data_IF_880148550471
#
_entry.id   IF_880148550471
#
_cell.length_a   1.000
_cell.length_b   1.000
_cell.length_c   1.000
_cell.angle_alpha   90.00
_cell.angle_beta   90.00
_cell.angle_gamma   90.00
#
_symmetry.space_group_name_H-M   'P 1'
#
loop_
_entity.id
_entity.type
_entity.pdbx_description
1 polymer ?
#
# COMPACT_ATOMS: atom_id res chain seq x y z
N UNK A 1 2.57 20.57 18.72
CA UNK A 1 2.93 19.30 19.20
C UNK A 1 3.52 19.08 17.85
N UNK A 2 4.60 18.41 18.07
CA UNK A 2 5.54 17.57 17.33
C UNK A 2 4.84 16.71 16.62
N UNK A 3 4.96 16.52 15.23
CA UNK A 3 4.22 15.62 14.19
C UNK A 3 5.10 14.58 15.00
N UNK A 4 4.75 13.00 15.25
CA UNK A 4 5.25 12.19 16.08
C UNK A 4 6.22 11.56 14.60
N UNK A 5 7.68 11.10 15.10
CA UNK A 5 8.37 10.38 13.41
C UNK A 5 7.47 8.85 13.16
N UNK A 6 7.00 9.13 11.55
CA UNK A 6 6.13 8.23 11.60
C UNK A 6 6.85 6.59 11.89
N UNK A 7 5.70 5.83 12.78
CA UNK A 7 6.32 4.69 12.65
C UNK A 7 6.37 3.99 11.83
N UNK A 8 7.59 3.14 11.43
CA UNK A 8 8.08 2.34 10.01
C UNK A 8 7.49 0.90 10.31
N UNK A 9 6.34 0.80 11.00
CA UNK A 9 5.22 -0.10 10.80
C UNK A 9 3.55 0.21 10.70
N UNK A 10 2.88 -0.59 10.17
CA UNK A 10 1.82 -0.66 9.42
C UNK A 10 0.90 -1.62 9.90
N UNK A 11 -0.57 -1.32 10.07
CA UNK A 11 -1.28 -2.44 10.09
C UNK A 11 -1.61 -2.51 8.94
N UNK A 12 -2.48 -4.00 8.49
CA UNK A 12 -3.01 -4.59 7.86
C UNK A 12 -4.44 -4.80 7.79
N UNK A 13 -5.67 -3.77 7.63
CA UNK A 13 -7.23 -4.38 7.43
C UNK A 13 -7.39 -5.09 6.66
N UNK A 14 -8.11 -6.35 7.22
CA UNK A 14 -9.31 -7.10 6.00
C UNK A 14 -10.70 -6.60 6.36
N UNK A 15 -10.89 -6.09 7.37
CA UNK A 15 -12.20 -5.08 8.00
C UNK A 15 -12.66 -3.87 8.29
N UNK A 16 -14.23 -2.96 7.89
CA UNK A 16 -13.81 -1.91 8.70
C UNK A 16 -14.06 -1.90 9.89
N UNK A 17 -12.94 -2.26 10.74
CA UNK A 17 -13.19 -2.45 12.62
C UNK A 17 -12.38 -1.24 12.72
N UNK A 18 -13.33 0.07 13.03
CA UNK A 18 -13.18 1.06 14.05
C UNK A 18 -12.14 0.96 15.15
N UNK A 19 -12.82 -0.15 16.03
CA UNK A 19 -12.33 -0.45 17.23
C UNK A 19 -10.51 -0.49 17.00
N UNK A 20 -10.17 -1.44 16.17
CA UNK A 20 -8.90 -2.11 15.90
C UNK A 20 -8.38 -0.97 15.72
N UNK A 21 -8.52 -0.04 14.69
CA UNK A 21 -7.74 1.25 14.24
C UNK A 21 -7.23 2.26 15.56
N UNK A 22 -8.25 2.34 16.24
CA UNK A 22 -8.54 3.21 17.59
C UNK A 22 -7.33 2.27 18.55
N UNK A 23 -7.38 1.19 18.87
CA UNK A 23 -6.17 0.20 19.67
C UNK A 23 -4.99 0.60 19.02
N UNK A 24 -4.74 0.25 17.82
CA UNK A 24 -3.42 -0.25 16.84
C UNK A 24 -3.22 1.68 17.13
N UNK A 25 -3.58 2.75 17.07
CA UNK A 25 -2.87 4.10 17.08
C UNK A 25 -2.97 4.57 18.46
N UNK A 26 -3.78 4.02 19.59
CA UNK A 26 -3.72 4.30 21.16
C UNK A 26 -1.90 3.68 21.16
N UNK A 27 -1.87 1.93 20.53
CA UNK A 27 -0.43 1.69 20.84
C UNK A 27 0.49 2.41 19.68
N UNK A 28 0.31 3.22 19.00
CA UNK A 28 1.40 4.03 18.57
C UNK A 28 1.55 3.59 16.70
N UNK A 29 1.06 2.87 16.61
CA UNK A 29 0.28 2.42 14.81
C UNK A 29 0.37 4.38 14.09
N UNK A 30 0.84 4.72 13.32
CA UNK A 30 0.44 5.26 12.41
C UNK A 30 0.49 5.63 11.31
N UNK A 31 0.02 4.11 10.48
CA UNK A 31 -0.17 3.85 9.44
C UNK A 31 -0.88 2.91 9.16
N UNK A 32 -1.81 2.65 8.06
CA UNK A 32 -3.32 1.66 7.38
C UNK A 32 -2.74 0.97 6.27
N UNK A 33 -3.16 0.18 6.25
CA UNK A 33 -3.31 -0.57 4.67
C UNK A 33 -4.80 -0.91 4.86
N UNK A 34 -5.29 -0.79 4.07
CA UNK A 34 -7.01 -1.04 3.72
C UNK A 34 -6.75 -2.47 3.03
N UNK A 35 -7.23 -3.60 3.09
CA UNK A 35 -7.23 -4.75 2.20
C UNK A 35 -8.36 -5.25 1.28
N UNK A 36 -8.97 -4.13 -0.02
CA UNK A 36 -10.13 -3.61 -0.30
C UNK A 36 -10.47 -4.95 -1.44
N UNK A 37 -9.33 -5.36 -2.17
CA UNK A 37 -9.32 -7.11 -2.90
C UNK A 37 -9.90 -8.19 -2.18
N UNK A 38 -9.30 -8.63 -0.75
CA UNK A 38 -9.39 -10.05 -0.37
C UNK A 38 -10.08 -9.28 1.19
N UNK A 39 -10.53 -7.77 1.14
CA UNK A 39 -11.53 -7.82 2.96
C UNK A 39 -12.52 -7.46 2.21
N UNK A 40 -13.33 -7.28 3.43
CA UNK A 40 -14.89 -7.41 3.46
C UNK A 40 -15.29 -5.70 3.42
N UNK A 41 -14.82 -5.06 2.84
CA UNK A 41 -14.89 -3.52 2.92
C UNK A 41 -16.48 -2.83 1.77
N UNK A 42 -16.99 -2.37 1.89
CA UNK A 42 -18.03 -2.24 0.69
C UNK A 42 -17.35 -0.02 0.99
N UNK A 43 -18.34 0.58 0.22
CA UNK A 43 -17.70 1.88 -0.32
C UNK A 43 -17.90 2.13 1.07
N UNK A 44 -19.17 2.52 1.69
CA UNK A 44 -19.40 3.30 2.75
C UNK A 44 -18.49 3.22 4.01
N UNK A 45 -18.40 1.82 3.90
CA UNK A 45 -17.58 1.18 5.45
C UNK A 45 -16.08 1.92 5.02
N UNK A 46 -15.94 1.75 4.09
CA UNK A 46 -13.79 2.19 3.46
C UNK A 46 -14.06 3.62 3.44
N UNK A 47 -15.51 5.10 3.16
CA UNK A 47 -15.35 6.32 3.62
C UNK A 47 -15.18 6.83 4.64
N UNK A 48 -16.20 5.82 5.81
CA UNK A 48 -16.39 5.90 7.36
C UNK A 48 -14.77 5.75 7.52
N UNK A 49 -14.04 4.51 7.32
CA UNK A 49 -13.26 4.46 8.31
C UNK A 49 -11.79 5.39 7.57
N UNK A 50 -11.65 5.53 6.62
CA UNK A 50 -10.72 6.32 5.98
C UNK A 50 -10.48 7.27 6.50
N UNK A 51 -12.24 8.28 7.19
CA UNK A 51 -12.23 9.76 7.55
C UNK A 51 -12.19 9.86 9.13
N UNK A 52 -12.00 8.35 10.20
CA UNK A 52 -11.40 8.10 11.26
C UNK A 52 -10.04 8.43 11.20
N UNK A 53 -9.54 7.24 10.24
CA UNK A 53 -7.94 7.03 10.02
C UNK A 53 -7.01 8.79 9.95
N UNK A 54 -7.75 9.35 9.14
CA UNK A 54 -7.31 10.85 8.65
C UNK A 54 -7.59 11.75 10.02
N UNK A 55 -8.63 11.78 10.59
CA UNK A 55 -8.93 12.50 11.70
C UNK A 55 -8.15 12.48 12.95
N UNK A 56 -7.48 11.21 12.92
CA UNK A 56 -6.09 10.81 14.18
C UNK A 56 -5.53 11.45 13.85
N UNK A 57 -5.36 11.91 12.48
CA UNK A 57 -3.91 11.76 11.64
C UNK A 57 -2.89 10.75 11.69
N UNK A 58 -3.55 10.10 11.13
CA UNK A 58 -2.66 8.92 10.59
C UNK A 58 -2.87 8.47 9.05
N UNK A 59 -2.23 8.25 8.53
CA UNK A 59 -1.91 7.67 7.02
C UNK A 59 -2.80 6.12 6.93
N UNK A 60 -3.09 6.77 5.55
CA UNK A 60 -4.14 5.42 5.07
C UNK A 60 -4.07 4.88 3.94
N UNK A 61 -3.83 3.30 3.14
CA UNK A 61 -3.40 3.39 1.54
C UNK A 61 -4.35 2.23 1.76
N UNK A 62 -4.79 2.12 0.16
CA UNK A 62 -5.59 1.52 0.16
C UNK A 62 -5.23 0.25 -0.95
N UNK A 63 -4.99 -0.85 -0.67
CA UNK A 63 -5.22 -1.93 -1.99
C UNK A 63 -6.49 -2.35 -2.37
N UNK A 64 -6.32 -1.69 -3.44
CA UNK A 64 -7.32 -1.30 -4.12
C UNK A 64 -8.11 -2.80 -4.89
N UNK A 65 -9.52 -2.84 -5.25
CA UNK A 65 -9.84 -3.83 -5.94
C UNK A 65 -9.60 -4.73 -6.77
N UNK A 66 -8.81 -3.81 -7.07
CA UNK A 66 -8.32 -4.54 -8.46
C UNK A 66 -7.59 -3.38 -9.48
N UNK A 67 -6.71 -4.12 -10.50
CA UNK A 67 -6.69 -2.71 -11.64
C UNK A 67 -7.09 -1.85 -12.25
N UNK A 68 -8.23 -1.63 -11.87
CA UNK A 68 -9.02 -1.18 -13.13
C UNK A 68 -8.90 0.78 -12.26
N UNK A 69 -9.48 1.28 -13.33
CA UNK A 69 -9.41 3.01 -13.11
C UNK A 69 -10.20 3.34 -12.12
N UNK A 70 -11.69 2.73 -12.05
CA UNK A 70 -12.53 3.01 -11.08
C UNK A 70 -12.36 2.46 -9.40
N UNK A 71 -11.63 1.94 -9.17
CA UNK A 71 -10.95 1.32 -8.33
C UNK A 71 -10.32 2.08 -7.48
N UNK A 72 -8.94 2.29 -8.48
CA UNK A 72 -7.86 3.27 -7.99
C UNK A 72 -8.36 4.55 -7.68
N UNK A 73 -9.25 5.11 -8.46
CA UNK A 73 -10.10 6.26 -8.61
C UNK A 73 -10.37 6.61 -7.21
N UNK A 74 -11.63 6.15 -7.27
CA UNK A 74 -12.51 6.07 -5.74
C UNK A 74 -11.63 5.90 -4.54
N UNK A 75 -10.84 4.71 -4.51
CA UNK A 75 -9.76 4.53 -3.62
C UNK A 75 -9.47 6.49 -2.74
N UNK A 76 -8.84 6.94 -4.30
CA UNK A 76 -7.93 7.96 -3.79
C UNK A 76 -9.56 9.65 -3.46
N UNK A 77 -10.18 9.77 -4.21
CA UNK A 77 -11.37 10.41 -3.77
C UNK A 77 -11.80 10.03 -2.74
N UNK A 78 -11.97 9.36 -2.34
CA UNK A 78 -12.62 8.99 -0.43
C UNK A 78 -11.20 9.45 0.72
N UNK A 79 -10.50 10.01 -0.23
CA UNK A 79 -9.10 10.70 0.18
C UNK A 79 -8.03 9.27 1.17
N UNK A 80 -7.83 8.51 0.48
CA UNK A 80 -6.32 7.48 1.20
C UNK A 80 -5.34 8.05 0.40
N UNK A 81 -4.10 7.95 1.36
CA UNK A 81 -3.19 9.10 1.05
C UNK A 81 -1.97 8.40 -0.36
N UNK A 82 -3.14 7.23 -0.61
CA UNK A 82 -2.04 6.54 -1.88
C UNK A 82 -2.84 4.94 -2.21
N UNK A 83 -2.52 4.36 -3.33
CA UNK A 83 -3.14 3.05 -3.62
C UNK A 83 -1.68 2.41 -4.14
N UNK A 84 -2.20 1.43 -3.39
CA UNK A 84 -1.67 -0.18 -3.63
C UNK A 84 -2.31 -1.12 -4.61
N UNK A 85 -1.74 -1.06 -5.72
CA UNK A 85 -2.35 -1.52 -6.90
C UNK A 85 -1.77 -2.83 -7.45
N UNK A 86 -2.86 -4.01 -7.43
CA UNK A 86 -2.39 -5.07 -7.32
C UNK A 86 -2.46 -5.89 -9.18
N UNK A 87 -2.01 -7.30 -8.75
CA UNK A 87 -2.28 -7.67 -10.15
C UNK A 87 -1.26 -6.72 -11.52
N UNK A 88 -0.50 -5.87 -11.28
CA UNK A 88 0.48 -6.00 -12.46
C UNK A 88 1.33 -6.75 -13.08
N UNK A 89 0.67 -6.98 -14.26
CA UNK A 89 1.69 -7.94 -15.65
C UNK A 89 2.59 -7.53 -15.63
N UNK A 90 2.85 -6.04 -16.68
CA UNK A 90 4.08 -6.16 -17.26
C UNK A 90 4.06 -4.53 -17.15
N UNK A 91 5.34 -4.15 -17.56
CA UNK A 91 5.36 -2.69 -18.12
C UNK A 91 4.43 -1.88 -18.46
N UNK A 92 3.52 -2.45 -19.66
CA UNK A 92 2.48 -1.34 -20.61
C UNK A 92 1.40 -1.40 -19.47
N UNK A 93 0.88 -2.53 -18.97
CA UNK A 93 0.13 -3.12 -17.89
C UNK A 93 0.46 -2.17 -17.01
N UNK A 94 1.36 -1.73 -16.10
CA UNK A 94 1.68 -0.61 -15.08
C UNK A 94 1.63 0.77 -15.64
N UNK A 95 2.07 0.66 -16.97
CA UNK A 95 1.94 2.29 -17.34
C UNK A 95 0.50 2.76 -17.71
N UNK A 96 -0.31 1.67 -17.95
CA UNK A 96 -1.67 2.15 -18.39
C UNK A 96 -2.60 2.19 -17.07
N UNK A 97 -2.31 1.38 -15.69
CA UNK A 97 -2.99 1.08 -14.74
C UNK A 97 -2.40 2.73 -13.87
N UNK A 98 -1.15 2.90 -13.89
CA UNK A 98 -1.10 4.17 -12.61
C UNK A 98 -1.22 5.02 -13.05
N UNK A 99 -1.68 5.66 -14.37
CA UNK A 99 -1.93 6.55 -15.05
C UNK A 99 -3.15 7.05 -14.14
N UNK A 100 -3.99 6.47 -13.48
CA UNK A 100 -5.23 6.20 -13.21
C UNK A 100 -5.19 7.12 -11.54
N UNK A 101 -4.17 7.24 -10.88
CA UNK A 101 -3.33 7.64 -9.84
C UNK A 101 -2.88 9.13 -9.79
N UNK A 102 -2.89 9.66 -10.80
CA UNK A 102 -2.28 11.11 -10.98
C UNK A 102 -2.90 12.02 -12.44
N UNK A 103 -3.37 13.51 -11.89
CA UNK A 103 -3.47 13.69 -12.70
C UNK A 103 -2.73 14.24 -13.24
N UNK A 104 -3.28 14.69 -14.84
CA UNK A 104 -2.67 15.20 -15.97
C UNK A 104 -1.60 16.88 -15.70
N UNK A 105 -0.47 16.38 -16.25
CA UNK A 105 -0.40 15.83 -17.64
C UNK A 105 0.45 14.45 -16.96
N UNK A 106 1.10 14.18 -16.01
CA UNK A 106 0.97 12.99 -15.65
C UNK A 106 0.46 11.51 -15.87
N UNK A 107 -0.92 11.55 -15.55
CA UNK A 107 -1.78 10.80 -16.03
C UNK A 107 -3.39 11.12 -16.54
N UNK A 108 -4.27 10.91 -15.88
CA UNK A 108 -5.41 10.48 -17.00
C UNK A 108 -6.49 10.44 -15.62
N UNK A 109 -5.60 10.62 -14.39
CA UNK A 109 -7.38 10.81 -13.03
C UNK A 109 -8.54 12.11 -13.68
N UNK A 110 -9.50 11.35 -13.28
CA UNK A 110 -10.49 12.62 -13.40
C UNK A 110 -10.64 13.52 -12.14
N UNK A 111 -11.11 14.86 -12.04
CA UNK A 111 -11.06 15.59 -10.71
C UNK A 111 -12.65 15.20 -10.35
N UNK A 112 -12.17 15.12 -9.31
CA UNK A 112 -13.72 14.65 -7.83
C UNK A 112 -12.91 16.17 -6.93
N UNK A 113 -14.31 16.64 -6.22
CA UNK A 113 -14.43 17.73 -5.71
C UNK A 113 -14.99 17.28 -4.34
N UNK A 114 -14.63 15.97 -3.88
CA UNK A 114 -14.44 14.98 -3.41
C UNK A 114 -13.26 15.58 -1.67
N UNK A 115 -13.54 14.30 -0.54
CA UNK A 115 -11.89 15.02 0.85
C UNK A 115 -10.93 15.68 0.09
N UNK A 116 -10.29 15.09 -1.05
CA UNK A 116 -9.07 15.44 -0.71
C UNK A 116 -9.14 17.05 -1.73
N UNK A 117 -10.26 17.42 -1.99
CA UNK A 117 -10.46 18.57 -2.25
C UNK A 117 -11.34 19.88 -1.50
N UNK A 118 -11.32 19.09 -0.20
CA UNK A 118 -11.96 19.71 1.20
C UNK A 118 -13.33 19.78 1.31
N UNK A 119 -13.92 19.37 -0.32
CA UNK A 119 -15.91 19.59 -0.56
C UNK A 119 -15.81 21.04 -1.10
N UNK A 120 -14.65 21.78 -1.81
CA UNK A 120 -14.18 23.27 -2.03
C UNK A 120 -13.85 23.20 -3.06
N UNK A 121 -13.30 24.45 -3.92
CA UNK A 121 -13.03 25.22 -4.70
C UNK A 121 -11.34 24.61 -5.09
N UNK A 122 -10.94 24.58 -6.10
CA UNK A 122 -9.33 24.04 -6.02
C UNK A 122 -8.80 25.15 -6.69
N UNK A 123 -7.37 25.38 -5.93
CA UNK A 123 -7.09 26.45 -6.47
C UNK A 123 -5.55 26.01 -7.91
N UNK A 124 -5.05 26.30 -8.69
CA UNK A 124 -4.33 25.85 -9.66
C UNK A 124 -3.32 24.95 -9.13
N UNK A 125 -2.98 25.20 -8.16
CA UNK A 125 -1.93 24.14 -7.68
C UNK A 125 -1.95 22.85 -7.14
N UNK A 126 -3.87 22.41 -6.85
CA UNK A 126 -4.11 21.92 -6.34
C UNK A 126 -3.44 20.20 -7.10
N UNK A 127 -3.85 20.14 -8.43
CA UNK A 127 -3.51 18.77 -9.36
C UNK A 127 -1.75 18.45 -9.13
N UNK A 128 -1.08 19.57 -8.86
CA UNK A 128 0.33 19.24 -8.93
C UNK A 128 1.15 19.20 -6.95
N UNK A 129 0.12 19.13 -6.45
CA UNK A 129 -0.08 19.19 -5.22
C UNK A 129 -0.25 17.86 -5.02
N UNK A 130 -1.44 17.48 -5.14
CA UNK A 130 -1.82 16.13 -5.21
C UNK A 130 -1.01 15.33 -5.96
N UNK A 131 -0.83 15.22 -6.76
CA UNK A 131 0.46 14.52 -8.06
C UNK A 131 1.62 14.53 -6.92
N UNK A 132 2.52 15.09 -5.68
CA UNK A 132 3.33 14.93 -5.21
C UNK A 132 3.02 14.58 -4.06
N UNK A 133 1.69 14.77 -3.50
CA UNK A 133 1.56 13.67 -2.29
C UNK A 133 0.59 12.24 -2.17
N UNK A 134 0.19 12.28 -3.34
CA UNK A 134 -0.44 11.00 -3.08
C UNK A 134 0.42 9.92 -3.72
N UNK A 135 0.41 8.75 -3.55
CA UNK A 135 1.35 7.61 -3.27
C UNK A 135 1.10 6.61 -4.38
N UNK A 136 1.67 6.10 -5.29
CA UNK A 136 0.79 4.83 -6.14
C UNK A 136 1.86 4.26 -6.50
N UNK A 137 1.59 2.85 -5.95
CA UNK A 137 2.45 2.01 -5.15
C UNK A 137 1.73 0.17 -5.98
N UNK A 138 2.42 0.30 -7.39
CA UNK A 138 2.27 -0.83 -8.51
C UNK A 138 2.84 -2.09 -7.11
N UNK A 139 2.07 -3.19 -7.39
CA UNK A 139 2.72 -4.31 -6.70
C UNK A 139 2.98 -5.22 -7.61
N UNK A 140 4.37 -5.82 -7.39
CA UNK A 140 5.83 -6.81 -7.54
C UNK A 140 5.07 -7.53 -6.74
N UNK A 141 4.28 -8.70 -7.64
CA UNK A 141 3.99 -9.70 -7.54
C UNK A 141 3.93 -10.98 -8.42
N UNK A 142 4.03 -10.85 -9.61
CA UNK A 142 4.20 -11.56 -10.46
C UNK A 142 5.28 -11.67 -10.99
N UNK A 143 5.90 -12.89 -12.01
CA UNK A 143 6.72 -12.90 -12.65
C UNK A 143 7.48 -12.44 -13.62
N UNK A 144 6.68 -11.72 -14.40
CA UNK A 144 6.75 -10.54 -14.93
C UNK A 144 6.85 -9.04 -15.12
N UNK A 145 6.22 -8.81 -13.58
CA UNK A 145 6.25 -7.12 -13.21
C UNK A 145 7.51 -7.53 -12.51
N UNK A 146 8.34 -8.53 -11.91
CA UNK A 146 9.70 -8.55 -11.81
C UNK A 146 10.09 -8.15 -12.22
N UNK A 147 10.38 -8.97 -13.65
CA UNK A 147 11.33 -9.17 -15.03
C UNK A 147 11.48 -7.29 -15.42
N UNK A 148 10.13 -7.19 -15.10
CA UNK A 148 10.01 -5.19 -15.56
C UNK A 148 10.36 -4.22 -14.42
N UNK A 149 10.98 -4.94 -13.35
CA UNK A 149 10.79 -3.75 -12.04
C UNK A 149 11.56 -2.54 -11.97
N UNK A 150 12.82 -2.73 -13.18
CA UNK A 150 13.25 -1.40 -13.11
C UNK A 150 12.58 -0.67 -13.91
N UNK A 151 12.29 -0.54 -14.82
CA UNK A 151 11.28 -0.07 -16.27
C UNK A 151 10.08 0.53 -15.26
N UNK A 152 9.25 -0.31 -14.26
CA UNK A 152 8.05 0.01 -14.15
C UNK A 152 8.69 1.12 -12.85
N UNK A 153 9.52 1.12 -11.96
CA UNK A 153 9.48 1.79 -11.18
C UNK A 153 10.32 3.44 -12.19
N UNK A 154 10.79 3.56 -13.23
CA UNK A 154 11.27 4.41 -13.81
C UNK A 154 9.58 5.30 -14.69
N UNK A 155 8.78 4.27 -14.42
CA UNK A 155 7.96 5.40 -14.52
C UNK A 155 7.13 6.85 -13.91
N UNK A 156 6.82 7.67 -14.59
CA UNK A 156 6.79 9.48 -13.68
C UNK A 156 5.42 9.11 -12.73
N UNK A 157 4.62 8.30 -12.99
CA UNK A 157 3.86 7.95 -12.26
C UNK A 157 3.61 7.04 -11.52
N UNK A 158 4.77 6.20 -10.91
CA UNK A 158 4.64 5.33 -10.06
C UNK A 158 5.88 6.26 -8.71
N UNK A 159 5.14 5.69 -7.64
CA UNK A 159 6.07 6.77 -6.05
C UNK A 159 6.78 6.01 -6.12
N UNK A 160 6.87 4.40 -5.64
CA UNK A 160 7.02 3.76 -4.97
C UNK A 160 6.71 2.22 -5.32
N UNK A 161 7.05 1.25 -4.89
CA UNK A 161 6.34 -0.63 -5.19
C UNK A 161 6.18 -0.86 -3.98
N UNK A 162 5.09 -1.76 -3.70
CA UNK A 162 4.39 -2.87 -3.15
C UNK A 162 5.05 -3.82 -3.16
N UNK A 163 5.81 -4.91 -2.19
CA UNK A 163 5.53 -6.20 -2.79
C UNK A 163 4.44 -7.39 -2.64
N UNK A 164 4.10 -8.16 -3.25
CA UNK A 164 3.39 -9.77 -2.92
C UNK A 164 3.74 -10.57 -2.94
N UNK A 165 4.24 -10.93 -1.34
CA UNK A 165 5.79 -12.18 -2.00
C UNK A 165 4.70 -13.48 -1.73
N UNK A 166 3.53 -13.51 -1.37
CA UNK A 166 3.07 -14.80 -1.91
C UNK A 166 2.80 -15.21 -3.15
N UNK A 167 2.37 -14.47 -3.69
CA UNK A 167 1.90 -14.07 -5.39
C UNK A 167 2.96 -14.31 -6.08
N UNK A 168 3.60 -13.43 -5.36
CA UNK A 168 5.29 -13.66 -6.37
C UNK A 168 6.05 -15.45 -6.15
N UNK A 169 5.98 -15.71 -5.41
CA UNK A 169 6.06 -17.21 -4.85
C UNK A 169 5.52 -18.30 -5.99
N UNK A 170 3.69 -17.70 -6.06
CA UNK A 170 3.13 -18.50 -6.72
C UNK A 170 3.64 -18.47 -8.10
N UNK A 171 3.36 -17.13 -8.87
CA UNK A 171 4.01 -16.50 -10.16
C UNK A 171 5.17 -17.22 -10.42
N UNK A 172 6.24 -17.62 -9.59
CA UNK A 172 7.73 -17.70 -10.14
C UNK A 172 7.69 -19.65 -9.91
N UNK A 173 6.05 -20.35 -10.03
CA UNK A 173 6.55 -21.94 -10.02
C UNK A 173 6.88 -22.08 -8.55
N UNK A 174 7.05 -21.56 -6.94
CA UNK A 174 7.38 -22.09 -5.97
C UNK A 174 6.60 -22.56 -4.98
N UNK A 175 5.61 -22.27 -5.90
CA UNK A 175 4.31 -22.58 -4.42
C UNK A 175 4.09 -21.59 -3.43
N UNK A 176 3.78 -22.24 -1.98
CA UNK A 176 3.29 -21.15 -0.78
C UNK A 176 4.61 -20.54 -0.45
N UNK A 177 4.76 -19.19 -0.41
CA UNK A 177 5.68 -18.04 -0.10
C UNK A 177 6.46 -18.95 1.50
N UNK A 178 7.56 -19.36 1.11
CA UNK A 178 8.61 -20.15 2.41
C UNK A 178 9.54 -19.43 3.07
N UNK A 179 9.72 -18.42 2.56
CA UNK A 179 10.92 -17.42 3.18
C UNK A 179 12.43 -18.09 2.19
N UNK A 180 12.53 -19.13 1.49
CA UNK A 180 13.78 -19.27 0.96
C UNK A 180 14.64 -18.01 0.22
N UNK A 181 15.60 -18.80 0.56
CA UNK A 181 16.96 -17.60 -0.81
C UNK A 181 16.57 -17.77 -1.62
N UNK A 182 15.76 -18.61 -2.56
CA UNK A 182 14.92 -17.73 -4.17
C UNK A 182 14.06 -16.43 -3.91
N UNK A 183 13.31 -16.85 -2.79
CA UNK A 183 12.12 -15.91 -2.61
C UNK A 183 13.00 -14.28 -2.15
N UNK A 184 13.73 -14.95 -1.07
CA UNK A 184 14.72 -13.36 -0.61
C UNK A 184 15.41 -12.85 -1.42
N UNK A 185 16.14 -13.73 -2.76
CA UNK A 185 16.40 -13.02 -3.78
C UNK A 185 15.41 -12.23 -4.72
N UNK A 186 14.39 -12.93 -4.88
CA UNK A 186 13.79 -11.48 -5.26
C UNK A 186 13.66 -10.37 -4.47
N UNK A 187 13.27 -10.40 -3.49
CA UNK A 187 13.16 -8.71 -2.83
C UNK A 187 14.42 -8.44 -2.44
N UNK A 188 15.53 -8.87 -2.65
CA UNK A 188 16.59 -7.98 -3.19
C UNK A 188 16.94 -7.71 -4.58
N UNK A 189 16.50 -7.59 -5.49
CA UNK A 189 16.38 -7.81 -6.75
C UNK A 189 15.29 -6.24 -6.81
N UNK A 190 14.24 -6.28 -6.10
CA UNK A 190 13.36 -5.42 -6.30
C UNK A 190 14.03 -3.79 -5.12
N UNK A 191 14.42 -4.72 -4.29
CA UNK A 191 15.02 -3.55 -2.91
C UNK A 191 16.24 -2.49 -4.18
N UNK A 192 16.91 -3.47 -4.72
CA UNK A 192 17.98 -3.04 -5.26
C UNK A 192 17.41 -1.78 -6.23
N UNK A 193 16.27 -2.03 -7.21
CA UNK A 193 15.42 -1.34 -8.22
C UNK A 193 15.09 -0.23 -7.63
N UNK A 194 14.63 -0.37 -6.66
CA UNK A 194 14.03 0.76 -5.75
C UNK A 194 15.14 1.83 -5.28
N UNK A 195 15.94 1.42 -5.06
CA UNK A 195 16.85 2.12 -4.16
C UNK A 195 17.80 2.65 -5.42
N UNK A 196 18.11 1.92 -6.72
CA UNK A 196 18.51 2.66 -7.89
C UNK A 196 17.66 3.96 -8.41
N UNK A 197 15.98 3.30 -8.03
CA UNK A 197 15.33 4.63 -8.75
C UNK A 197 15.14 5.62 -7.81
N UNK A 198 15.70 5.53 -6.68
CA UNK A 198 15.58 6.62 -5.59
C UNK A 198 13.90 6.57 -5.15
N UNK A 199 13.04 5.82 -4.91
CA UNK A 199 11.83 5.40 -4.33
C UNK A 199 11.70 4.84 -3.64
N UNK A 200 11.23 4.41 -2.97
CA UNK A 200 10.63 3.55 -1.78
C UNK A 200 9.96 2.53 -2.12
N UNK A 201 9.91 1.27 -1.35
CA UNK A 201 10.06 -0.14 -1.96
C UNK A 201 9.20 -0.51 -0.63
N UNK A 202 7.98 -0.96 -0.41
CA UNK A 202 7.62 -1.63 0.75
C UNK A 202 6.97 -2.76 0.66
N UNK A 203 6.65 -3.99 1.96
CA UNK A 203 6.45 -5.19 1.85
C UNK A 203 5.75 -5.49 3.02
N UNK A 204 4.57 -6.57 2.93
CA UNK A 204 4.49 -7.28 4.15
C UNK A 204 5.66 -7.78 4.78
N UNK A 205 5.50 -7.85 5.97
CA UNK A 205 6.92 -8.15 6.76
C UNK A 205 6.62 -9.24 8.53
N UNK A 206 5.73 -10.30 8.36
CA UNK A 206 4.80 -11.04 9.40
C UNK A 206 5.79 -11.59 10.41
N UNK A 207 6.92 -12.63 9.49
CA UNK A 207 7.84 -12.62 10.97
C UNK A 207 9.20 -12.00 10.85
N UNK A 208 9.45 -12.26 11.69
CA UNK A 208 11.02 -11.54 12.38
C UNK A 208 12.43 -11.48 11.66
N UNK A 209 12.19 -12.71 10.44
CA UNK A 209 13.21 -12.71 9.45
C UNK A 209 13.06 -11.86 8.55
N UNK A 210 11.75 -11.45 7.87
CA UNK A 210 11.29 -10.60 6.78
C UNK A 210 11.56 -9.18 7.04
N UNK A 211 10.82 -9.23 8.47
CA UNK A 211 11.31 -7.45 9.19
C UNK A 211 12.91 -7.08 9.13
N UNK A 212 13.71 -8.00 9.64
CA UNK A 212 15.32 -8.00 9.64
C UNK A 212 15.46 -7.56 7.92
N UNK A 213 15.25 -8.63 7.03
CA UNK A 213 15.65 -8.12 5.63
C UNK A 213 15.01 -7.20 5.39
N UNK A 214 14.25 -6.78 5.45
CA UNK A 214 13.40 -5.36 4.74
C UNK A 214 14.01 -4.09 5.82
N UNK A 215 14.21 -4.08 6.74
CA UNK A 215 15.23 -3.16 7.40
C UNK A 215 16.60 -3.23 7.11
N UNK A 216 17.71 -4.11 6.34
CA UNK A 216 18.61 -4.16 6.03
C UNK A 216 18.73 -3.68 4.90
N UNK A 217 17.66 -3.91 3.98
CA UNK A 217 17.58 -3.53 2.56
C UNK A 217 16.88 -2.11 2.27
N UNK A 218 16.68 -1.82 3.24
CA UNK A 218 15.82 -0.04 3.33
C UNK A 218 14.55 0.03 3.19
N UNK A 219 13.63 -0.77 3.31
CA UNK A 219 12.48 -0.56 3.16
C UNK A 219 12.12 0.79 4.05
N UNK A 220 11.03 1.24 3.44
CA UNK A 220 10.12 2.73 3.30
C UNK A 220 9.71 2.08 4.83
N UNK A 221 9.01 1.71 5.04
CA UNK A 221 7.96 1.03 6.11
C UNK A 221 7.58 -0.41 5.70
N UNK A 222 7.03 -0.88 6.57
CA UNK A 222 6.47 -2.18 6.83
C UNK A 222 5.73 -2.94 7.48
N UNK A 223 4.39 -3.24 6.70
CA UNK A 223 3.25 -4.16 7.66
C UNK A 223 3.59 -5.22 8.02
N UNK A 224 3.48 -4.81 9.73
CA UNK A 224 4.11 -5.94 10.79
C UNK A 224 2.88 -6.58 11.43
N UNK A 225 1.47 -6.34 11.15
CA UNK A 225 0.49 -6.57 11.98
C UNK A 225 -0.65 -6.70 11.00
N UNK A 226 -0.98 -8.12 10.77
CA UNK A 226 -2.39 -8.09 9.73
C UNK A 226 -3.39 -8.33 11.28
N UNK A 227 -4.81 -7.85 11.20
CA UNK A 227 -6.20 -8.10 11.86
C UNK A 227 -6.04 -9.46 12.25
N UNK A 228 -5.73 -10.48 11.54
CA UNK A 228 -6.71 -11.84 11.81
C UNK A 228 -4.98 -12.35 12.53
N UNK A 229 -4.27 -12.22 12.49
CA UNK A 229 -3.20 -13.03 13.06
C UNK A 229 -3.19 -12.36 14.27
N UNK A 230 -3.59 -10.79 14.88
CA UNK A 230 -3.46 -9.93 15.70
C UNK A 230 -4.76 -10.60 16.58
N UNK A 231 -5.84 -10.91 16.13
CA UNK A 231 -6.88 -11.54 17.11
C UNK A 231 -6.87 -12.94 17.46
N UNK A 232 -6.11 -13.83 16.56
CA UNK A 232 -6.35 -15.10 16.77
C UNK A 232 -4.85 -15.10 17.65
N UNK A 233 -3.86 -14.41 17.62
CA UNK A 233 -2.74 -14.27 18.79
C UNK A 233 -3.40 -13.90 20.20
N UNK A 234 -4.47 -13.14 20.00
CA UNK A 234 -4.65 -12.45 21.34
C UNK A 234 -5.74 -13.40 21.93
N UNK A 235 -6.40 -13.86 21.63
CA UNK A 235 -7.82 -14.95 21.49
C UNK A 235 -6.97 -16.58 22.33
N UNK A 236 -6.05 -16.62 21.30
CA UNK A 236 -5.09 -18.24 21.87
C UNK A 236 -4.83 -17.71 23.33
N UNK A 237 -3.56 -16.10 23.29
CA UNK A 237 -3.32 -16.02 25.07
C UNK A 237 -4.15 -16.13 25.57
N UNK A 238 -5.44 -15.32 25.96
CA UNK A 238 -6.66 -15.44 26.31
C UNK A 238 -7.10 -17.11 26.54
N UNK A 239 -7.45 -17.73 26.19
CA UNK A 239 -7.79 -19.24 26.54
C UNK A 239 -6.64 -20.16 26.76
N UNK A 240 -5.15 -19.87 27.10
CA UNK A 240 -4.05 -20.63 27.87
C UNK A 240 -3.67 -19.76 28.84
N UNK A 241 -4.45 -18.57 29.20
CA UNK A 241 -4.02 -18.07 30.96
C UNK A 241 -4.97 -18.29 31.83
#
# INVERSE_FOLDING_TARGET
>A
VPVPELSPHAVWLSTPHQQLVEIAFGLGCRRFVLDIEHGYFDLDATDKLVALIRALGAEVHAKVLGPETVAIQQALDIGCHGVIIPHIGDLDHARRVTAAAKYPPLGNRSFSGTRPARYDAVTQDYYTRENAGTLCLPMIESAEALEDVEAILALPTVDGVFVGPSDLSLSRGRGAYAKTEADFADLRRIAAAAKAARKPWIMPAWAPVERRLAQELGAAWQVTVDEYGALWTGIEMGLKA
#
